data_IF_007923799801
#
_entry.id   IF_007923799801
#
_cell.length_a   1.000
_cell.length_b   1.000
_cell.length_c   1.000
_cell.angle_alpha   90.00
_cell.angle_beta   90.00
_cell.angle_gamma   90.00
#
_symmetry.space_group_name_H-M   'P 1'
#
loop_
_entity.id
_entity.type
_entity.pdbx_description
1 polymer ?
#
# COMPACT_ATOMS: atom_id res chain seq x y z
N UNK A 1 -32.00 -29.78 -2.86
CA UNK A 1 -32.28 -28.41 -1.79
C UNK A 1 -30.27 -28.59 -0.98
N UNK A 2 -30.06 -29.86 -0.24
CA UNK A 2 -28.79 -29.65 1.05
C UNK A 2 -27.59 -29.45 -0.28
N UNK A 3 -27.66 -30.57 -1.30
CA UNK A 3 -26.16 -30.94 -2.41
C UNK A 3 -26.27 -28.85 -2.97
N UNK A 4 -27.15 -27.89 -3.03
CA UNK A 4 -27.06 -27.17 -3.40
C UNK A 4 -26.49 -25.73 -2.63
N UNK A 5 -27.34 -26.29 -1.78
CA UNK A 5 -26.55 -25.38 -0.41
C UNK A 5 -25.10 -25.30 0.05
N UNK A 6 -24.57 -26.88 -0.18
CA UNK A 6 -23.27 -27.11 0.20
C UNK A 6 -22.33 -26.54 -1.18
N UNK A 7 -23.09 -26.23 -2.61
CA UNK A 7 -22.45 -26.14 -3.34
C UNK A 7 -22.11 -24.80 -3.56
N UNK A 8 -22.90 -23.82 -3.24
CA UNK A 8 -22.84 -22.08 -2.91
C UNK A 8 -21.90 -22.20 -1.54
N UNK A 9 -21.88 -23.02 -0.68
CA UNK A 9 -21.17 -22.63 0.52
C UNK A 9 -19.58 -22.84 0.12
N UNK A 10 -19.25 -23.88 -0.72
CA UNK A 10 -18.23 -24.04 -1.24
C UNK A 10 -17.42 -22.61 -2.10
N UNK A 11 -18.35 -22.68 -3.13
CA UNK A 11 -18.09 -21.39 -4.13
C UNK A 11 -17.95 -20.38 -3.30
N UNK A 12 -18.47 -19.61 -2.10
CA UNK A 12 -18.10 -18.82 -1.77
C UNK A 12 -16.62 -18.63 -0.37
N UNK A 13 -17.11 -19.83 0.17
CA UNK A 13 -15.15 -20.37 0.68
C UNK A 13 -14.41 -20.67 0.05
N UNK A 14 -14.22 -20.84 -0.96
CA UNK A 14 -12.92 -20.39 -2.29
C UNK A 14 -12.47 -19.44 -2.23
N UNK A 15 -12.71 -18.29 -2.49
CA UNK A 15 -11.92 -17.28 -2.49
C UNK A 15 -11.18 -16.37 -1.13
N UNK A 16 -11.94 -16.54 0.21
CA UNK A 16 -11.73 -16.36 1.12
C UNK A 16 -10.09 -17.69 1.56
N UNK A 17 -10.63 -18.37 1.49
CA UNK A 17 -9.90 -19.57 1.79
C UNK A 17 -8.15 -19.53 0.87
N UNK A 18 -8.37 -18.87 -0.61
CA UNK A 18 -7.29 -19.22 -1.63
C UNK A 18 -6.52 -18.00 -1.39
N UNK A 19 -6.93 -16.81 -1.19
CA UNK A 19 -6.51 -15.72 -0.56
C UNK A 19 -5.53 -15.88 0.70
N UNK A 20 -6.00 -16.64 1.57
CA UNK A 20 -5.14 -16.93 3.02
C UNK A 20 -4.24 -18.09 2.27
N UNK A 21 -4.39 -18.60 1.95
CA UNK A 21 -3.82 -19.76 1.04
C UNK A 21 -2.28 -19.48 0.40
N UNK A 22 -2.54 -18.38 -0.58
CA UNK A 22 -1.57 -17.46 -1.47
C UNK A 22 -0.54 -16.80 -0.86
N UNK A 23 -1.54 -16.07 -0.22
CA UNK A 23 -0.67 -14.67 1.06
C UNK A 23 -0.20 -15.39 1.94
N UNK A 24 -0.19 -16.76 2.55
CA UNK A 24 0.78 -17.29 3.47
C UNK A 24 2.24 -18.11 2.70
N UNK A 25 1.57 -18.48 1.35
CA UNK A 25 2.61 -19.21 0.74
C UNK A 25 3.90 -18.59 0.18
N UNK A 26 3.26 -17.67 -1.02
CA UNK A 26 3.70 -16.73 -1.78
C UNK A 26 4.40 -15.50 -1.51
N UNK A 27 3.91 -14.88 -0.36
CA UNK A 27 4.64 -13.44 -0.13
C UNK A 27 5.57 -13.18 0.06
N UNK A 28 6.53 -14.48 0.63
CA UNK A 28 8.09 -14.21 0.41
C UNK A 28 8.83 -13.78 -0.50
N UNK A 29 8.58 -15.00 -1.53
CA UNK A 29 9.04 -14.54 -3.04
C UNK A 29 8.64 -13.06 -3.17
N UNK A 30 7.73 -12.57 -3.65
CA UNK A 30 7.38 -10.96 -3.94
C UNK A 30 8.42 -10.05 -2.93
N UNK A 31 8.67 -10.20 -1.65
CA UNK A 31 9.50 -9.53 -0.47
C UNK A 31 10.64 -9.69 -1.12
N UNK A 32 11.03 -10.49 -1.24
CA UNK A 32 12.65 -10.40 -1.73
C UNK A 32 12.81 -10.15 -2.83
N UNK A 33 12.09 -10.40 -3.99
CA UNK A 33 12.22 -9.96 -5.05
C UNK A 33 12.54 -8.28 -4.93
N UNK A 34 11.70 -7.57 -4.36
CA UNK A 34 11.16 -6.23 -4.13
C UNK A 34 12.64 -6.05 -3.35
N UNK A 35 13.31 -6.78 -2.06
CA UNK A 35 14.71 -6.50 -1.55
C UNK A 35 15.83 -6.42 -2.24
N UNK A 36 15.71 -6.81 -3.11
CA UNK A 36 16.83 -7.27 -4.53
C UNK A 36 16.55 -6.62 -4.88
N UNK A 37 15.62 -5.34 -5.85
CA UNK A 37 15.68 -4.60 -6.64
C UNK A 37 15.38 -3.21 -5.89
N UNK A 38 15.18 -2.85 -4.48
CA UNK A 38 15.56 -1.87 -3.59
C UNK A 38 17.20 -1.31 -3.45
N UNK A 39 17.94 -2.58 -3.04
CA UNK A 39 19.11 -2.72 -2.93
C UNK A 39 19.53 -2.17 -4.32
N UNK A 40 19.47 -2.43 -5.52
CA UNK A 40 20.31 -2.04 -6.56
C UNK A 40 20.05 -0.94 -7.00
N UNK A 41 18.96 -0.16 -6.00
CA UNK A 41 18.46 1.33 -6.46
C UNK A 41 18.44 2.68 -5.23
N UNK A 42 19.27 1.59 -4.47
CA UNK A 42 20.54 2.20 -3.54
C UNK A 42 21.73 2.96 -3.99
N UNK A 43 21.94 4.64 -4.47
CA UNK A 43 22.66 4.95 -5.61
C UNK A 43 23.00 4.22 -6.87
N UNK A 44 22.03 4.10 -7.56
CA UNK A 44 22.62 3.94 -8.47
C UNK A 44 23.59 4.30 -9.67
N UNK A 45 24.71 3.81 -10.76
CA UNK A 45 25.27 4.24 -11.69
C UNK A 45 24.29 4.81 -12.87
N UNK A 46 24.65 6.06 -13.39
CA UNK A 46 23.53 5.91 -14.79
C UNK A 46 23.38 4.41 -15.57
N UNK A 47 24.63 3.37 -15.59
CA UNK A 47 24.70 2.10 -16.49
C UNK A 47 23.83 1.41 -15.39
N UNK A 48 23.86 1.28 -14.11
CA UNK A 48 22.17 0.52 -13.05
C UNK A 48 21.20 0.90 -13.69
N UNK A 49 20.59 2.59 -13.79
CA UNK A 49 19.34 2.99 -13.76
C UNK A 49 18.92 2.72 -15.24
N UNK A 50 20.11 2.22 -15.81
CA UNK A 50 19.31 2.06 -17.36
C UNK A 50 19.18 0.75 -17.69
N UNK A 51 20.13 -0.25 -16.70
CA UNK A 51 19.09 -1.62 -16.53
C UNK A 51 18.44 -1.62 -15.82
N UNK A 52 17.89 -0.66 -15.02
CA UNK A 52 16.59 -0.93 -14.37
C UNK A 52 15.05 -0.42 -15.48
N UNK A 53 15.27 0.35 -16.33
CA UNK A 53 14.74 0.93 -17.07
C UNK A 53 14.54 -0.02 -17.72
N UNK A 54 15.48 -0.93 -19.01
CA UNK A 54 15.36 -1.60 -19.81
C UNK A 54 14.63 -3.17 -19.11
N UNK A 55 15.02 -3.20 -17.94
CA UNK A 55 14.70 -4.44 -17.87
C UNK A 55 13.08 -4.40 -16.85
N UNK A 56 13.04 -3.92 -16.36
CA UNK A 56 11.71 -3.59 -15.86
C UNK A 56 10.96 -2.19 -16.39
N UNK A 57 9.39 -2.46 -16.39
CA UNK A 57 8.28 -1.67 -16.62
C UNK A 57 7.24 -2.26 -16.09
N UNK A 58 6.68 -0.74 -15.22
CA UNK A 58 5.40 -1.07 -14.53
C UNK A 58 4.17 -1.84 -15.30
N UNK A 59 3.47 -2.40 -14.55
CA UNK A 59 2.24 -3.29 -15.36
C UNK A 59 1.42 -2.62 -15.15
N UNK A 60 -0.32 -1.82 -15.59
CA UNK A 60 -1.29 -1.37 -15.22
C UNK A 60 -1.77 -2.39 -14.72
N UNK A 61 -2.14 -4.04 -15.61
CA UNK A 61 -2.92 -4.79 -14.96
C UNK A 61 -2.31 -5.69 -13.23
N UNK A 62 -1.14 -5.10 -12.83
CA UNK A 62 -1.16 -5.45 -11.04
C UNK A 62 -2.09 -4.74 -10.51
N UNK A 63 -2.10 -3.13 -10.41
CA UNK A 63 -2.79 -2.44 -10.20
C UNK A 63 -4.13 -2.76 -9.76
N UNK A 64 -4.85 -3.00 -11.06
CA UNK A 64 -5.77 -3.38 -11.40
C UNK A 64 -6.37 -4.54 -10.46
N UNK A 65 -5.17 -5.72 -10.67
CA UNK A 65 -5.78 -6.98 -10.05
C UNK A 65 -6.03 -6.56 -8.05
N UNK A 66 -4.89 -6.09 -8.23
CA UNK A 66 -4.87 -5.17 -6.53
C UNK A 66 -6.33 -4.82 -6.30
N UNK A 67 -6.77 -3.58 -7.26
CA UNK A 67 -8.08 -3.36 -6.89
C UNK A 67 -9.33 -4.33 -6.80
N UNK A 68 -8.96 -5.08 -7.54
CA UNK A 68 -10.42 -6.34 -7.85
C UNK A 68 -10.42 -6.91 -6.25
N UNK A 69 -9.15 -7.28 -5.83
CA UNK A 69 -8.66 -7.77 -4.78
C UNK A 69 -9.24 -6.37 -3.49
N UNK A 70 -8.87 -5.67 -3.40
CA UNK A 70 -9.60 -4.33 -2.36
C UNK A 70 -11.05 -4.85 -2.03
N UNK A 71 -11.62 -4.00 -3.46
CA UNK A 71 -12.89 -4.31 -3.53
C UNK A 71 -13.75 -5.32 -3.44
N UNK A 72 -13.07 -6.74 -3.50
CA UNK A 72 -14.06 -7.81 -2.79
C UNK A 72 -13.48 -7.69 -1.31
N UNK A 73 -12.60 -7.17 -0.62
CA UNK A 73 -11.84 -7.62 0.70
C UNK A 73 -13.25 -7.84 1.83
N UNK A 74 -14.43 -6.69 1.53
CA UNK A 74 -15.42 -6.75 2.32
C UNK A 74 -16.14 -7.35 2.60
N UNK A 75 -16.47 -8.46 1.46
CA UNK A 75 -17.33 -9.29 0.62
C UNK A 75 -16.39 -10.45 1.61
N UNK A 76 -15.29 -10.76 1.27
CA UNK A 76 -14.63 -12.12 1.50
C UNK A 76 -14.60 -12.20 2.98
N UNK A 77 -14.19 -10.87 3.67
CA UNK A 77 -14.57 -10.58 5.08
C UNK A 77 -15.41 -10.94 5.65
N UNK A 78 -16.70 -10.57 5.32
CA UNK A 78 -17.97 -11.27 5.19
C UNK A 78 -18.50 -12.99 5.53
N UNK A 79 -17.68 -13.05 5.04
CA UNK A 79 -17.75 -14.92 4.46
C UNK A 79 -17.11 -15.54 5.56
N UNK A 80 -15.58 -15.07 6.21
CA UNK A 80 -14.87 -15.21 6.43
C UNK A 80 -14.97 -15.36 8.26
N UNK A 81 -16.03 -13.99 8.37
CA UNK A 81 -16.35 -14.06 9.85
C UNK A 81 -17.99 -14.61 9.90
N UNK A 82 -18.75 -15.10 8.83
CA UNK A 82 -19.80 -15.92 8.72
C UNK A 82 -19.21 -17.57 9.37
N UNK A 83 -18.25 -18.03 8.84
CA UNK A 83 -17.46 -19.21 9.27
C UNK A 83 -16.44 -19.14 10.25
N UNK A 84 -16.01 -18.06 11.17
CA UNK A 84 -15.60 -18.26 12.26
C UNK A 84 -13.87 -17.21 12.01
N UNK A 85 -13.15 -17.66 10.82
CA UNK A 85 -11.75 -17.15 10.25
C UNK A 85 -11.41 -15.24 9.60
N UNK A 86 -12.71 -14.72 10.55
CA UNK A 86 -11.66 -13.59 9.57
C UNK A 86 -10.83 -13.05 10.17
N UNK A 87 -10.09 -13.35 11.46
CA UNK A 87 -8.72 -12.99 12.27
C UNK A 87 -7.62 -13.44 11.13
N UNK A 88 -7.50 -14.72 10.76
CA UNK A 88 -6.72 -15.27 9.35
C UNK A 88 -7.03 -14.58 8.30
N UNK A 89 -8.27 -13.98 7.81
CA UNK A 89 -8.52 -13.29 7.00
C UNK A 89 -7.85 -12.13 6.72
N UNK A 90 -8.10 -11.23 7.89
CA UNK A 90 -7.86 -9.73 8.15
C UNK A 90 -6.02 -9.99 7.99
N UNK A 91 -5.53 -10.75 8.60
CA UNK A 91 -3.96 -10.43 8.72
C UNK A 91 -3.16 -10.87 7.61
N UNK A 92 -4.14 -12.01 6.38
CA UNK A 92 -3.74 -12.46 5.12
C UNK A 92 -3.89 -11.85 4.56
N UNK A 93 -4.87 -10.69 4.08
CA UNK A 93 -5.46 -10.09 3.42
C UNK A 93 -5.22 -8.53 3.66
N UNK A 94 -5.64 -7.95 4.03
CA UNK A 94 -5.84 -6.44 4.48
C UNK A 94 -4.18 -5.87 4.45
N UNK A 95 -3.71 -6.30 4.93
CA UNK A 95 -1.88 -6.70 5.94
C UNK A 95 -1.34 -6.14 4.15
N UNK A 96 -1.23 -7.26 3.90
CA UNK A 96 -0.69 -8.28 2.59
C UNK A 96 -0.96 -7.02 1.05
N UNK A 97 -2.28 -6.98 0.76
CA UNK A 97 -2.83 -5.86 -0.12
C UNK A 97 -1.97 -4.76 0.25
N UNK A 98 -2.18 -3.74 1.01
CA UNK A 98 -1.04 -2.73 1.55
C UNK A 98 0.29 -2.78 1.08
N UNK A 99 0.97 -3.49 1.52
CA UNK A 99 1.95 -4.44 1.56
C UNK A 99 2.87 -4.59 -0.15
N UNK A 100 1.63 -4.92 -0.82
CA UNK A 100 1.45 -5.05 -2.44
C UNK A 100 1.62 -3.87 -2.90
N UNK A 101 0.91 -2.98 -2.41
CA UNK A 101 0.51 -1.54 -3.08
C UNK A 101 1.87 -1.29 -2.66
N UNK A 102 2.31 -0.81 -1.50
CA UNK A 102 3.98 -0.47 -1.61
C UNK A 102 5.01 -0.72 -2.49
N UNK A 103 5.14 -1.91 -2.46
CA UNK A 103 6.18 -2.62 -3.90
C UNK A 103 5.94 -2.23 -5.50
N UNK A 104 4.33 -2.04 -5.64
CA UNK A 104 4.26 -2.12 -6.62
C UNK A 104 4.15 -0.16 -7.51
N UNK A 105 3.89 0.36 -5.84
CA UNK A 105 4.05 1.79 -6.16
C UNK A 105 5.56 2.41 -6.24
N UNK A 106 6.09 2.00 -5.25
CA UNK A 106 7.72 1.56 -4.64
C UNK A 106 8.43 1.22 -6.21
N UNK A 107 8.09 0.48 -7.24
CA UNK A 107 8.89 -0.18 -8.53
C UNK A 107 8.51 0.59 -9.75
N UNK A 108 7.79 1.38 -9.54
CA UNK A 108 6.83 2.37 -10.49
C UNK A 108 7.79 3.64 -10.73
N UNK A 109 7.61 3.90 -9.36
CA UNK A 109 8.70 5.41 -9.23
C UNK A 109 9.98 5.32 -9.57
N UNK A 110 10.35 4.25 -8.97
CA UNK A 110 11.95 3.96 -9.60
C UNK A 110 12.26 3.97 -11.04
N UNK A 111 11.14 3.24 -11.45
CA UNK A 111 11.26 3.27 -13.20
C UNK A 111 10.81 4.51 -13.93
N UNK A 112 9.78 5.06 -13.79
CA UNK A 112 9.78 7.02 -14.35
C UNK A 112 10.71 7.66 -13.49
N UNK A 113 11.16 7.60 -12.48
CA UNK A 113 11.95 8.44 -11.97
C UNK A 113 13.25 8.66 -12.62
N UNK A 114 13.95 7.29 -13.16
CA UNK A 114 15.09 6.66 -13.55
C UNK A 114 14.67 7.48 -14.85
N UNK A 115 13.60 6.81 -15.95
CA UNK A 115 13.39 6.96 -16.88
C UNK A 115 13.34 8.42 -17.87
N UNK A 116 13.16 9.39 -16.49
CA UNK A 116 12.86 11.25 -16.37
C UNK A 116 14.76 11.54 -16.63
N UNK A 117 15.40 10.98 -15.51
CA UNK A 117 16.72 11.32 -15.59
C UNK A 117 17.67 11.21 -16.68
N UNK A 118 17.66 9.75 -17.51
CA UNK A 118 18.31 9.03 -18.84
C UNK A 118 17.47 9.70 -19.75
N UNK A 119 16.26 10.18 -19.72
CA UNK A 119 15.67 10.96 -21.33
C UNK A 119 16.45 12.35 -21.02
N UNK A 120 17.10 13.06 -19.77
CA UNK A 120 17.53 14.25 -20.01
C UNK A 120 19.53 14.11 -19.98
N UNK A 121 19.68 13.00 -20.54
CA UNK A 121 20.91 12.94 -20.34
C UNK A 121 21.54 13.09 -21.85
N UNK A 122 22.72 13.61 -22.06
CA UNK A 122 23.42 13.80 -22.93
C UNK A 122 24.04 12.79 -23.37
N UNK A 123 22.72 11.38 -23.88
CA UNK A 123 23.87 10.41 -24.86
C UNK A 123 23.03 9.84 -25.97
N UNK A 124 23.92 8.83 -26.93
CA UNK A 124 23.67 8.18 -27.93
C UNK A 124 22.19 7.57 -28.38
N UNK A 125 21.90 7.12 -27.15
CA UNK A 125 20.60 6.39 -26.40
C UNK A 125 19.22 7.67 -26.45
N UNK A 126 19.66 8.88 -26.34
CA UNK A 126 18.67 9.36 -25.43
C UNK A 126 17.65 9.77 -26.87
N UNK A 127 17.12 9.63 -27.76
CA UNK A 127 15.82 9.36 -28.97
C UNK A 127 15.19 8.18 -28.35
N UNK A 128 15.75 7.05 -27.91
CA UNK A 128 15.41 6.01 -27.36
C UNK A 128 14.47 6.12 -26.21
N UNK A 129 14.94 6.94 -25.41
CA UNK A 129 14.48 6.88 -23.77
C UNK A 129 13.70 8.08 -24.07
N UNK A 130 13.62 8.93 -24.73
CA UNK A 130 12.47 9.84 -25.08
C UNK A 130 11.51 9.14 -25.54
N UNK A 131 11.29 9.01 -26.69
CA UNK A 131 10.28 7.48 -27.25
C UNK A 131 9.54 7.03 -26.00
N UNK A 132 10.04 6.19 -25.37
CA UNK A 132 9.81 5.49 -23.91
C UNK A 132 9.27 6.48 -23.41
N UNK A 133 10.04 7.68 -23.22
CA UNK A 133 9.32 8.77 -21.68
C UNK A 133 7.92 8.68 -22.88
N UNK A 134 7.52 9.46 -23.65
CA UNK A 134 6.01 9.95 -24.91
C UNK A 134 5.40 8.82 -24.69
N UNK A 135 5.43 7.08 -25.22
CA UNK A 135 4.90 5.82 -24.78
C UNK A 135 4.32 6.00 -23.66
N UNK A 136 5.12 6.48 -22.52
CA UNK A 136 4.69 5.80 -21.32
C UNK A 136 3.37 6.95 -20.41
N UNK A 137 3.83 7.66 -21.19
CA UNK A 137 2.65 8.65 -20.53
C UNK A 137 1.05 8.79 -19.76
N UNK A 138 0.79 8.03 -20.70
CA UNK A 138 -0.94 7.41 -20.18
C UNK A 138 -0.65 6.13 -19.12
N UNK A 139 0.27 5.44 -19.47
CA UNK A 139 0.40 4.18 -18.56
C UNK A 139 0.71 4.95 -16.99
N UNK A 140 1.63 5.74 -17.12
CA UNK A 140 1.73 6.59 -15.51
C UNK A 140 0.69 7.53 -15.45
N UNK A 141 -0.52 7.91 -16.12
CA UNK A 141 -1.35 8.37 -15.72
C UNK A 141 -2.50 7.26 -15.33
N UNK A 142 -2.65 6.00 -15.74
CA UNK A 142 -3.85 5.44 -15.86
C UNK A 142 -3.53 4.65 -14.31
N UNK A 143 -1.91 3.89 -14.04
CA UNK A 143 -1.34 3.54 -12.65
C UNK A 143 -1.87 4.35 -11.63
N UNK A 144 -1.57 6.11 -11.89
CA UNK A 144 -1.95 7.38 -10.87
C UNK A 144 -3.63 6.87 -10.42
N UNK A 145 -4.56 6.78 -11.40
CA UNK A 145 -5.88 6.70 -11.52
C UNK A 145 -6.17 5.38 -10.42
N UNK A 146 -5.83 3.91 -11.31
CA UNK A 146 -5.48 2.91 -10.23
C UNK A 146 -4.88 3.08 -8.48
N UNK A 147 -3.97 4.04 -8.35
CA UNK A 147 -3.21 3.96 -6.71
C UNK A 147 -4.71 4.88 -6.17
N UNK A 148 -5.37 5.83 -6.44
CA UNK A 148 -6.08 6.88 -6.04
C UNK A 148 -7.82 5.70 -5.53
N UNK A 149 -7.66 4.78 -6.60
CA UNK A 149 -8.64 4.14 -6.23
C UNK A 149 -8.28 3.24 -4.80
N UNK A 150 -7.37 2.36 -4.88
CA UNK A 150 -6.64 1.49 -3.93
C UNK A 150 -7.03 2.35 -2.64
N UNK A 151 -6.82 3.58 -2.30
CA UNK A 151 -6.69 4.33 -1.20
C UNK A 151 -8.00 4.76 -0.96
N UNK A 152 -9.13 4.70 -1.92
CA UNK A 152 -10.36 4.58 -1.50
C UNK A 152 -10.89 3.80 -0.93
N UNK A 153 -10.50 2.45 -1.65
CA UNK A 153 -11.09 1.09 -1.29
C UNK A 153 -10.84 0.85 0.27
N UNK A 154 -9.26 1.50 0.43
CA UNK A 154 -8.84 0.81 1.71
C UNK A 154 -9.50 0.87 2.75
N UNK A 155 -10.28 2.69 3.05
CA UNK A 155 -11.14 3.75 3.48
C UNK A 155 -12.36 3.21 3.71
N UNK A 156 -12.81 2.51 2.33
CA UNK A 156 -14.25 1.66 2.71
C UNK A 156 -13.98 0.60 3.01
N UNK A 157 -13.33 -0.36 3.29
CA UNK A 157 -12.91 -1.40 4.41
C UNK A 157 -12.68 -1.23 5.71
N UNK A 158 -11.93 -0.25 5.77
CA UNK A 158 -11.45 0.32 7.25
C UNK A 158 -12.87 0.86 7.85
N UNK A 159 -13.74 1.92 7.42
CA UNK A 159 -14.89 2.16 7.57
C UNK A 159 -15.78 1.01 8.31
N UNK A 160 -16.03 0.20 7.49
CA UNK A 160 -16.30 -0.88 7.48
C UNK A 160 -16.35 -2.00 8.84
N UNK A 161 -14.89 -2.23 8.78
CA UNK A 161 -14.41 -2.75 10.17
C UNK A 161 -14.43 -1.95 11.45
N UNK A 162 -14.10 -0.77 11.54
CA UNK A 162 -14.41 -0.18 12.38
C UNK A 162 -16.29 -0.03 13.15
N UNK A 163 -16.83 0.50 12.07
CA UNK A 163 -18.21 0.76 11.81
C UNK A 163 -18.95 -1.67 12.48
N UNK A 164 -18.65 -2.04 11.81
CA UNK A 164 -18.89 -3.06 13.05
C UNK A 164 -18.17 -3.77 14.37
N UNK A 165 -17.44 -2.69 14.87
CA UNK A 165 -16.63 -2.83 16.03
C UNK A 165 -15.35 -4.01 15.88
N UNK A 166 -14.65 -4.11 14.75
CA UNK A 166 -14.07 -5.29 14.77
C UNK A 166 -12.82 -5.24 14.82
N UNK A 167 -12.25 -3.52 14.78
CA UNK A 167 -10.74 -2.85 14.97
C UNK A 167 -10.62 -2.80 16.86
N UNK A 168 -11.80 -2.57 17.22
CA UNK A 168 -11.67 -2.66 19.09
C UNK A 168 -11.39 -3.79 19.49
N UNK A 169 -11.63 -4.75 18.94
CA UNK A 169 -11.63 -6.52 19.08
C UNK A 169 -9.78 -6.51 19.82
N UNK A 170 -9.05 -5.65 19.40
CA UNK A 170 -7.55 -5.84 20.13
C UNK A 170 -6.99 -4.74 19.37
N UNK A 171 -6.39 -3.81 19.99
CA UNK A 171 -5.45 -2.52 20.05
C UNK A 171 -4.51 -2.41 18.54
N UNK A 172 -3.80 -3.69 18.87
CA UNK A 172 -3.29 -3.88 17.55
C UNK A 172 -3.27 -3.63 16.38
N UNK A 173 -5.16 -4.47 15.95
CA UNK A 173 -5.80 -4.57 14.15
C UNK A 173 -5.94 -3.03 14.63
N UNK A 174 -6.68 -2.01 15.60
CA UNK A 174 -6.84 -0.61 15.36
C UNK A 174 -5.59 0.19 15.03
N UNK A 175 -4.55 0.20 15.82
CA UNK A 175 -3.10 0.51 15.60
C UNK A 175 -3.03 0.32 14.01
N UNK A 176 -2.75 -0.97 13.76
CA UNK A 176 -1.81 -1.43 12.47
C UNK A 176 -3.22 -0.85 11.33
N UNK A 177 -4.55 -0.63 11.68
CA UNK A 177 -4.95 -0.21 9.90
C UNK A 177 -5.14 0.85 10.33
N UNK A 178 -5.21 2.53 11.62
CA UNK A 178 -4.61 3.51 11.23
C UNK A 178 -3.50 4.09 10.92
N UNK A 179 -2.57 2.92 11.32
CA UNK A 179 -0.80 3.08 10.56
C UNK A 179 -0.85 3.28 9.03
N UNK A 180 -2.11 2.36 8.36
CA UNK A 180 -2.13 1.80 6.62
C UNK A 180 -2.49 2.93 6.53
N UNK A 181 -3.77 3.57 7.10
CA UNK A 181 -4.71 4.64 6.40
C UNK A 181 -3.65 6.47 6.29
N UNK A 182 -2.67 5.92 7.30
CA UNK A 182 -1.35 7.01 7.30
C UNK A 182 -0.37 6.79 5.79
N UNK A 183 0.15 5.64 6.10
CA UNK A 183 0.80 5.34 4.98
C UNK A 183 1.17 4.95 3.79
N UNK A 184 -0.53 4.54 3.24
CA UNK A 184 -1.34 4.29 1.98
C UNK A 184 -0.25 5.92 1.19
N UNK A 185 -1.93 6.71 1.79
CA UNK A 185 -2.16 8.01 1.44
C UNK A 185 -0.49 8.81 1.62
N UNK A 186 0.49 8.81 2.37
CA UNK A 186 1.06 9.60 2.54
C UNK A 186 2.38 9.20 1.16
N UNK A 187 2.63 7.69 0.97
CA UNK A 187 3.35 7.23 0.14
C UNK A 187 2.53 7.72 -1.13
N UNK A 188 1.45 8.08 -1.42
CA UNK A 188 1.48 8.65 -2.81
C UNK A 188 1.36 9.85 -2.87
N UNK A 189 1.33 10.92 -1.68
CA UNK A 189 2.07 11.91 -1.49
C UNK A 189 3.48 12.36 -2.07
N UNK A 190 3.96 11.60 -1.55
CA UNK A 190 4.96 12.32 -1.53
C UNK A 190 6.05 11.59 -2.61
N UNK A 191 5.48 10.93 -3.90
CA UNK A 191 6.19 10.86 -5.05
C UNK A 191 5.28 11.42 -6.06
N UNK A 192 3.81 11.71 -6.33
CA UNK A 192 3.10 11.97 -7.26
C UNK A 192 2.69 13.35 -7.42
N UNK A 193 3.83 14.11 -8.00
CA UNK A 193 3.71 15.82 -8.97
C UNK A 193 2.87 15.78 -9.72
N UNK A 194 2.05 14.72 -10.15
CA UNK A 194 0.69 14.46 -11.16
C UNK A 194 -0.60 14.67 -10.24
N UNK A 195 -0.81 14.74 -9.25
CA UNK A 195 -1.82 15.43 -8.36
C UNK A 195 -2.03 17.02 -9.04
N UNK A 196 -2.75 17.02 -10.07
CA UNK A 196 -3.25 18.02 -10.99
C UNK A 196 -4.03 19.71 -10.09
N UNK A 197 -4.08 19.40 -9.00
CA UNK A 197 -4.83 20.29 -7.81
C UNK A 197 -3.73 20.25 -6.67
N UNK A 198 -3.38 21.53 -6.33
CA UNK A 198 -2.73 21.87 -4.81
C UNK A 198 -4.17 21.19 -3.68
N UNK A 199 -5.26 21.62 -4.01
CA UNK A 199 -6.13 21.08 -3.23
C UNK A 199 -6.34 19.78 -3.12
N UNK A 200 -6.55 19.24 -4.19
CA UNK A 200 -6.65 17.61 -3.78
C UNK A 200 -5.60 16.87 -3.14
N UNK A 201 -4.71 17.45 -3.34
CA UNK A 201 -2.88 17.03 -1.97
C UNK A 201 -3.28 17.55 -0.98
N UNK A 202 -3.63 18.67 -0.51
CA UNK A 202 -3.87 19.42 0.92
C UNK A 202 -5.23 18.71 1.30
N UNK A 203 -5.85 17.93 0.60
CA UNK A 203 -6.95 17.46 1.42
C UNK A 203 -6.56 16.19 1.90
N UNK A 204 -5.53 15.49 0.60
CA UNK A 204 -5.22 13.99 1.29
C UNK A 204 -4.28 13.94 2.70
N UNK A 205 -3.47 15.14 2.63
CA UNK A 205 -2.71 15.75 3.47
C UNK A 205 -3.21 16.31 5.06
N UNK A 206 -4.43 16.49 4.72
CA UNK A 206 -5.15 17.06 6.33
C UNK A 206 -5.71 15.55 6.72
N UNK A 207 -6.27 14.84 6.19
CA UNK A 207 -6.70 13.50 6.24
C UNK A 207 -5.87 12.11 7.04
N UNK A 208 -4.48 12.52 6.65
CA UNK A 208 -3.28 11.86 6.94
C UNK A 208 -2.70 12.74 8.54
N UNK A 209 -3.03 14.00 8.37
CA UNK A 209 -2.25 14.72 10.10
C UNK A 209 -3.73 14.27 10.93
N UNK A 210 -4.78 14.29 10.35
CA UNK A 210 -6.05 13.73 11.08
C UNK A 210 -5.97 12.41 11.71
N UNK A 211 -5.33 11.38 10.73
CA UNK A 211 -5.00 9.75 11.15
C UNK A 211 -3.74 9.95 12.04
N UNK A 212 -3.09 10.82 11.89
CA UNK A 212 -1.25 10.97 12.97
C UNK A 212 -2.20 11.32 13.97
N UNK A 213 -2.92 12.62 14.57
CA UNK A 213 -3.41 12.41 15.66
C UNK A 213 -4.14 11.80 16.36
N UNK A 214 -4.96 10.69 15.55
CA UNK A 214 -5.65 9.30 16.12
C UNK A 214 -5.03 8.61 16.57
N UNK A 215 -4.06 8.44 15.51
CA UNK A 215 -2.75 7.31 15.91
C UNK A 215 -1.65 7.18 17.38
N UNK A 216 -1.27 8.41 17.27
CA UNK A 216 -0.31 9.17 18.82
C UNK A 216 -1.11 8.71 19.86
N UNK A 217 -2.45 9.47 19.78
CA UNK A 217 -3.58 8.90 21.10
C UNK A 217 -4.02 7.63 21.27
N UNK A 218 -4.02 6.44 20.20
CA UNK A 218 -4.15 5.56 20.38
C UNK A 218 -3.97 4.32 21.11
N UNK A 219 -3.64 4.16 22.89
CA UNK A 219 -2.99 3.53 23.83
C UNK A 219 -2.03 3.45 23.15
N UNK A 220 -0.67 4.60 23.33
CA UNK A 220 0.08 4.48 23.28
C UNK A 220 1.42 3.45 24.07
N UNK A 221 0.62 2.95 25.31
CA UNK A 221 1.68 2.75 26.46
C UNK A 221 1.46 0.53 25.85
N UNK A 222 0.32 0.55 24.77
CA UNK A 222 0.07 -1.14 24.79
C UNK A 222 -1.17 -1.29 26.28
N UNK A 223 -1.37 -0.49 26.91
CA UNK A 223 -1.85 -0.58 28.50
C UNK A 223 -3.38 -1.40 28.01
N UNK A 224 -3.69 -1.40 27.49
CA UNK A 224 -4.89 -2.79 26.87
C UNK A 224 -4.32 -4.28 26.34
N UNK A 225 -2.62 -4.43 26.36
CA UNK A 225 -2.30 -5.24 26.40
C UNK A 225 -1.97 -6.25 27.42
N UNK A 226 -2.73 -7.07 27.74
CA UNK A 226 -2.29 -8.32 29.00
C UNK A 226 -1.04 -9.20 29.24
N UNK A 227 -0.59 -9.70 27.51
CA UNK A 227 0.64 -10.19 27.50
C UNK A 227 1.62 -9.25 27.02
N UNK A 228 2.95 -9.98 28.34
CA UNK A 228 4.16 -9.06 28.83
C UNK A 228 5.06 -9.00 27.25
N UNK A 229 5.21 -9.52 26.64
CA UNK A 229 6.03 -9.66 25.51
C UNK A 229 5.32 -8.91 24.12
N UNK A 230 3.77 -9.27 23.99
CA UNK A 230 3.07 -8.34 23.04
C UNK A 230 3.12 -7.04 23.66
N UNK A 231 3.24 -6.68 24.48
CA UNK A 231 2.87 -5.33 25.16
C UNK A 231 4.04 -4.38 24.70
N UNK A 232 5.71 -5.40 25.12
CA UNK A 232 6.69 -4.93 24.79
C UNK A 232 7.21 -4.74 23.66
N UNK A 233 6.79 -5.79 22.34
CA UNK A 233 6.72 -5.85 21.24
C UNK A 233 6.03 -4.61 20.42
N UNK A 234 4.59 -4.11 21.04
CA UNK A 234 4.01 -3.06 20.57
C UNK A 234 4.82 -1.99 21.15
N UNK A 235 5.32 -1.57 21.74
CA UNK A 235 5.88 -0.60 22.79
C UNK A 235 7.14 0.15 21.46
N UNK A 236 7.59 -1.15 21.05
CA UNK A 236 9.00 -1.36 20.69
C UNK A 236 8.49 -1.15 18.88
N UNK A 237 7.69 -1.11 18.47
CA UNK A 237 7.28 -1.38 17.13
C UNK A 237 6.84 0.91 16.90
N UNK A 238 6.09 0.57 18.37
CA UNK A 238 5.55 2.16 18.26
C UNK A 238 6.83 3.30 18.37
N UNK A 239 7.51 3.19 19.32
CA UNK A 239 8.63 3.72 19.41
C UNK A 239 9.50 4.04 18.16
N UNK A 240 9.82 3.21 16.83
CA UNK A 240 10.00 3.36 15.99
C UNK A 240 9.43 4.02 14.67
N UNK A 241 7.90 3.49 15.11
CA UNK A 241 7.07 4.11 14.07
C UNK A 241 6.53 5.57 13.89
N UNK A 242 6.28 6.08 14.69
CA UNK A 242 5.80 7.31 15.35
C UNK A 242 6.81 8.30 15.27
N UNK A 243 8.04 8.37 14.79
CA UNK A 243 9.19 9.40 14.11
C UNK A 243 9.12 9.33 12.64
N UNK A 244 9.16 8.20 12.40
CA UNK A 244 8.65 7.51 10.87
C UNK A 244 8.10 8.55 10.14
N UNK A 245 6.61 8.31 10.54
CA UNK A 245 5.45 8.64 10.52
C UNK A 245 5.22 10.36 10.34
N UNK A 246 5.98 10.86 11.28
CA UNK A 246 6.05 12.69 11.73
C UNK A 246 7.05 13.25 10.71
N UNK A 247 8.59 12.53 10.66
CA UNK A 247 9.29 12.77 9.54
C UNK A 247 9.09 13.03 7.89
N UNK A 248 8.03 11.67 7.51
CA UNK A 248 7.05 11.51 6.49
C UNK A 248 5.98 12.97 6.40
N UNK A 249 5.87 12.76 7.38
CA UNK A 249 4.20 14.08 7.06
C UNK A 249 5.04 15.56 7.23
N UNK A 250 6.34 15.61 7.42
CA UNK A 250 6.96 16.76 7.75
C UNK A 250 7.43 16.93 5.89
N UNK A 251 8.18 16.05 5.41
CA UNK A 251 8.75 15.60 4.24
C UNK A 251 7.29 16.40 3.33
N UNK A 252 6.03 16.17 3.53
CA UNK A 252 4.43 16.50 2.79
C UNK A 252 5.01 17.42 2.82
N UNK A 253 4.75 18.03 4.09
CA UNK A 253 4.37 19.67 4.66
C UNK A 253 5.66 20.56 3.67
N UNK A 254 6.76 20.10 3.73
CA UNK A 254 7.65 21.13 2.91
C UNK A 254 7.74 20.64 1.31
N UNK A 255 7.24 19.55 0.80
CA UNK A 255 6.91 19.50 -0.50
C UNK A 255 5.65 20.13 -0.96
N UNK A 256 4.79 20.28 -0.16
CA UNK A 256 3.38 21.36 -0.61
C UNK A 256 3.75 22.83 -0.11
N UNK A 257 4.43 22.96 0.59
CA UNK A 257 4.76 24.56 0.49
C UNK A 257 5.91 24.97 -0.22
N UNK A 258 6.71 24.47 -0.89
CA UNK A 258 7.20 24.77 -2.08
C UNK A 258 6.45 24.77 -3.35
N UNK A 259 5.06 24.16 -3.13
CA UNK A 259 4.24 24.02 -4.33
C UNK A 259 3.19 25.24 -3.93
N UNK A 260 3.06 26.53 -3.57
CA UNK A 260 2.40 27.21 -3.37
C UNK A 260 2.76 28.42 -3.90
#
# INVERSE_FOLDING_TARGET
>A
MIIIALAVLAKLLYSPLYTIYWETNHRFEKEQEFRNFEKITLNPSPKDMIKIVDDHQPKLEDFKDLNIKMQKAIFDFKVAKFFGFEDRYYQASLQNYANTFYFLVGGERIFFRYLNFISDLNSNEKQKYLNLRASTRDLERQIFEEELNFIKHYEEIYDYLDNIGYLDKRTEYKNAAIYLKISIPSSFLLHNNQLRSFENRNLIFNQIKRNYTIFINLDPDGSKLFDKTLKENFRNYRKDISPFLEDTINKIQKTLDECK
#
